data_IF_729010906516
#
_entry.id   IF_729010906516
#
_cell.length_a   1.000
_cell.length_b   1.000
_cell.length_c   1.000
_cell.angle_alpha   90.00
_cell.angle_beta   90.00
_cell.angle_gamma   90.00
#
_symmetry.space_group_name_H-M   'P 1'
#
loop_
_entity.id
_entity.type
_entity.pdbx_description
1 polymer ?
#
# COMPACT_ATOMS: atom_id res chain seq x y z
N UNK A 1 9.62 -31.89 -8.05
CA UNK A 1 10.44 -30.73 -8.52
C UNK A 1 9.62 -29.92 -9.36
N UNK A 2 8.29 -29.34 -8.83
CA UNK A 2 7.61 -28.32 -9.44
C UNK A 2 8.16 -27.06 -10.04
N UNK A 3 8.95 -26.81 -11.27
CA UNK A 3 9.38 -25.75 -11.86
C UNK A 3 8.03 -24.48 -12.08
N UNK A 4 8.11 -23.53 -11.27
CA UNK A 4 7.15 -22.57 -11.37
C UNK A 4 7.78 -21.10 -12.39
N UNK A 5 7.17 -21.90 -13.56
CA UNK A 5 7.76 -20.58 -14.36
C UNK A 5 6.64 -19.35 -14.19
N UNK A 6 7.63 -18.68 -13.51
CA UNK A 6 7.29 -17.16 -12.95
C UNK A 6 7.50 -16.32 -14.44
N UNK A 7 6.92 -15.34 -15.56
CA UNK A 7 7.07 -14.55 -16.34
C UNK A 7 6.51 -13.53 -16.09
N UNK A 8 6.94 -12.52 -15.61
CA UNK A 8 6.26 -11.35 -15.22
C UNK A 8 6.44 -9.93 -16.99
N UNK A 9 5.39 -10.35 -17.09
CA UNK A 9 5.22 -8.84 -18.12
C UNK A 9 5.28 -7.61 -17.39
N UNK A 10 5.90 -6.57 -17.10
CA UNK A 10 5.78 -5.38 -16.52
C UNK A 10 5.62 -4.37 -17.52
N UNK A 11 4.42 -3.94 -18.07
CA UNK A 11 4.49 -2.97 -18.94
C UNK A 11 4.65 -1.66 -18.09
N UNK A 12 5.56 -1.14 -17.59
CA UNK A 12 5.75 -0.27 -16.65
C UNK A 12 6.20 1.32 -17.39
N UNK A 13 5.40 1.66 -17.86
CA UNK A 13 5.14 3.19 -18.38
C UNK A 13 5.24 3.45 -17.09
N UNK A 14 6.52 4.14 -16.16
CA UNK A 14 6.86 4.46 -15.09
C UNK A 14 6.46 6.08 -15.11
N UNK A 15 5.92 6.94 -15.88
CA UNK A 15 5.73 8.40 -16.34
C UNK A 15 4.45 8.70 -15.53
N UNK A 16 4.42 9.71 -15.11
CA UNK A 16 2.92 10.35 -14.86
C UNK A 16 2.74 11.46 -15.78
N UNK A 17 1.19 10.88 -16.53
CA UNK A 17 1.58 12.01 -17.87
C UNK A 17 0.70 13.31 -17.21
N UNK A 18 0.86 13.99 -17.38
CA UNK A 18 0.73 15.44 -17.79
C UNK A 18 -0.75 15.68 -18.69
N UNK A 19 -2.09 15.97 -17.81
CA UNK A 19 -3.15 16.11 -18.78
C UNK A 19 -3.66 17.50 -18.20
N UNK A 20 -3.16 18.03 -17.16
CA UNK A 20 -3.42 19.53 -16.84
C UNK A 20 -2.32 20.05 -17.19
N UNK A 21 -2.07 21.57 -16.94
CA UNK A 21 -1.06 22.38 -16.49
C UNK A 21 -0.98 23.57 -16.80
N UNK A 22 -1.98 24.56 -16.51
CA UNK A 22 -2.64 26.03 -16.70
C UNK A 22 -2.51 26.37 -15.52
N UNK A 23 -2.68 27.83 -14.93
CA UNK A 23 -3.05 28.73 -14.08
C UNK A 23 -2.70 27.89 -12.87
N UNK A 24 -1.31 27.69 -12.78
CA UNK A 24 -0.78 26.99 -11.07
C UNK A 24 -1.81 25.92 -11.04
N UNK A 25 -2.15 25.03 -11.61
CA UNK A 25 -2.61 23.81 -11.49
C UNK A 25 -2.26 22.24 -12.18
N UNK A 26 -1.21 21.69 -11.67
CA UNK A 26 -1.21 20.53 -12.47
C UNK A 26 -2.02 19.37 -11.99
N UNK A 27 -2.08 18.33 -13.42
CA UNK A 27 -2.91 17.34 -12.79
C UNK A 27 -2.07 16.26 -13.86
N UNK A 28 -1.36 15.22 -13.00
CA UNK A 28 -1.02 13.97 -13.34
C UNK A 28 -1.76 12.91 -13.15
N UNK A 29 -2.46 12.13 -14.42
CA UNK A 29 -2.19 10.71 -14.07
C UNK A 29 -1.02 9.64 -14.39
N UNK A 30 -1.48 9.06 -13.49
CA UNK A 30 -0.26 7.71 -13.23
C UNK A 30 -1.05 6.31 -13.48
N UNK A 31 -0.33 5.40 -13.89
CA UNK A 31 -0.46 4.08 -13.54
C UNK A 31 0.73 2.92 -13.77
N UNK A 32 -0.19 1.07 -13.65
CA UNK A 32 0.61 0.49 -14.47
C UNK A 32 -0.20 -0.66 -14.05
N UNK A 33 0.11 -1.15 -15.40
CA UNK A 33 -0.90 -2.47 -16.14
C UNK A 33 0.16 -3.65 -15.55
N UNK A 34 -0.20 -4.51 -14.42
CA UNK A 34 0.83 -5.38 -14.49
C UNK A 34 0.31 -6.75 -14.23
N UNK A 35 0.52 -8.00 -15.43
CA UNK A 35 0.00 -9.42 -15.65
C UNK A 35 1.15 -10.03 -15.57
N UNK A 36 0.59 -11.34 -14.60
CA UNK A 36 1.62 -12.45 -13.93
C UNK A 36 1.20 -13.73 -15.01
N UNK A 37 1.45 -14.41 -15.75
CA UNK A 37 1.66 -16.00 -16.21
C UNK A 37 1.83 -16.77 -15.64
N UNK A 38 1.22 -17.54 -14.50
CA UNK A 38 1.59 -18.51 -13.56
C UNK A 38 0.93 -19.84 -13.77
N UNK A 39 1.69 -20.87 -13.60
CA UNK A 39 1.28 -22.72 -14.00
C UNK A 39 1.26 -22.76 -12.84
N UNK A 40 0.39 -23.04 -11.21
CA UNK A 40 0.81 -23.60 -10.39
C UNK A 40 -0.13 -25.34 -9.95
N UNK A 41 0.20 -26.02 -9.46
CA UNK A 41 -0.14 -27.07 -9.05
C UNK A 41 -0.93 -26.47 -7.91
N UNK A 42 -2.30 -26.80 -7.99
CA UNK A 42 -3.40 -26.53 -7.06
C UNK A 42 -3.80 -27.94 -6.15
N UNK A 43 -3.73 -28.10 -5.23
CA UNK A 43 -3.88 -29.33 -4.88
C UNK A 43 -5.79 -28.98 -4.05
N UNK A 44 -6.67 -29.72 -4.40
CA UNK A 44 -7.89 -29.81 -4.34
C UNK A 44 -8.51 -30.75 -3.11
N UNK A 45 -8.75 -30.17 -1.86
CA UNK A 45 -8.95 -31.45 -1.10
C UNK A 45 -11.04 -31.35 -1.24
N UNK A 46 -11.27 -32.73 -1.24
CA UNK A 46 -12.76 -32.91 -1.09
C UNK A 46 -13.18 -33.21 0.52
N UNK A 47 -14.47 -33.33 0.34
CA UNK A 47 -15.08 -33.21 1.82
C UNK A 47 -14.44 -34.80 2.55
N UNK A 48 -13.82 -35.47 1.53
CA UNK A 48 -13.23 -37.17 1.98
C UNK A 48 -11.69 -36.95 2.11
N UNK A 49 -11.15 -35.92 2.11
CA UNK A 49 -9.88 -35.45 2.72
C UNK A 49 -8.85 -36.29 1.42
N UNK A 50 -9.73 -36.47 0.00
CA UNK A 50 -8.79 -36.75 -0.85
C UNK A 50 -8.54 -35.29 -1.99
N UNK A 51 -7.17 -35.75 -2.72
CA UNK A 51 -6.50 -34.48 -2.94
C UNK A 51 -6.40 -34.49 -4.80
N UNK A 52 -7.38 -34.34 -5.12
CA UNK A 52 -7.21 -33.88 -6.65
C UNK A 52 -5.97 -32.77 -7.00
N UNK A 53 -4.88 -32.93 -8.22
CA UNK A 53 -3.79 -31.81 -8.29
C UNK A 53 -4.54 -31.05 -9.87
N UNK A 54 -5.01 -29.97 -10.01
CA UNK A 54 -5.21 -29.04 -10.96
C UNK A 54 -4.35 -28.55 -11.45
N UNK A 55 -3.43 -28.48 -12.17
CA UNK A 55 -2.37 -28.37 -13.23
C UNK A 55 -2.80 -26.59 -13.90
N UNK A 56 -3.85 -25.18 -13.82
CA UNK A 56 -3.99 -24.87 -14.61
C UNK A 56 -3.29 -23.68 -14.80
N UNK A 57 -2.64 -23.23 -16.02
CA UNK A 57 -1.87 -21.85 -16.25
C UNK A 57 -3.34 -21.21 -16.19
N UNK A 58 -2.81 -19.65 -15.38
CA UNK A 58 -3.27 -18.56 -15.18
C UNK A 58 -2.80 -17.34 -15.35
N UNK A 59 -3.31 -16.29 -16.27
CA UNK A 59 -3.17 -14.80 -16.44
C UNK A 59 -3.71 -14.17 -15.02
N UNK A 60 -3.15 -13.34 -14.60
CA UNK A 60 -3.60 -12.79 -13.09
C UNK A 60 -3.09 -11.78 -13.25
N UNK A 61 -3.80 -10.61 -12.76
CA UNK A 61 -3.80 -8.74 -11.84
C UNK A 61 -2.13 -9.04 -11.13
N UNK A 62 -0.99 -8.53 -11.28
CA UNK A 62 -0.34 -8.09 -10.68
C UNK A 62 0.04 -7.27 -9.67
N UNK A 63 -1.13 -6.09 -9.38
CA UNK A 63 -1.09 -5.32 -8.41
C UNK A 63 -1.12 -4.06 -9.29
N UNK A 64 -1.83 -4.05 -10.74
CA UNK A 64 -2.42 -3.07 -11.71
C UNK A 64 -3.38 -1.98 -10.96
N UNK A 65 -2.31 -0.77 -11.15
CA UNK A 65 -3.37 0.48 -10.61
C UNK A 65 -3.24 1.98 -11.36
N UNK A 66 -4.11 2.80 -11.25
CA UNK A 66 -3.79 3.84 -11.91
C UNK A 66 -3.96 4.91 -10.37
N UNK A 67 -3.84 6.12 -11.01
CA UNK A 67 -4.27 7.15 -9.89
C UNK A 67 -3.88 8.90 -10.41
N UNK A 68 -4.58 9.53 -9.52
CA UNK A 68 -4.58 11.08 -10.16
C UNK A 68 -4.03 11.78 -9.28
N UNK A 69 -2.34 12.52 -9.11
CA UNK A 69 -1.92 13.71 -8.38
C UNK A 69 -2.50 14.79 -9.22
N UNK A 70 -2.44 16.09 -7.85
CA UNK A 70 -2.85 17.56 -8.34
C UNK A 70 -2.10 18.21 -7.49
N UNK A 71 -1.73 19.32 -8.21
CA UNK A 71 -0.86 20.08 -7.45
C UNK A 71 -1.44 21.11 -7.89
N UNK A 72 -1.98 22.51 -6.51
CA UNK A 72 -2.45 23.89 -7.01
C UNK A 72 -1.50 24.77 -6.48
N UNK A 73 -0.82 25.65 -7.29
CA UNK A 73 0.53 26.65 -6.94
C UNK A 73 -0.71 27.89 -5.76
N UNK A 74 -0.73 28.33 -4.67
CA UNK A 74 -1.11 29.13 -4.11
C UNK A 74 -0.21 30.17 -3.89
N UNK A 75 -0.89 31.33 -3.12
CA UNK A 75 0.06 32.61 -2.91
C UNK A 75 1.17 32.42 -1.96
N UNK A 76 2.22 33.25 -2.08
CA UNK A 76 3.53 32.94 -1.04
C UNK A 76 4.65 31.60 -1.36
N UNK A 77 4.57 31.40 -2.30
CA UNK A 77 5.12 29.47 -2.21
C UNK A 77 4.55 28.51 -1.57
N UNK A 78 3.46 28.93 -1.68
CA UNK A 78 2.49 27.73 -0.82
C UNK A 78 1.73 27.14 -1.94
N UNK A 79 0.91 25.80 -1.98
CA UNK A 79 0.67 24.95 -2.46
C UNK A 79 -0.44 23.86 -1.93
N UNK A 80 -1.57 24.00 -2.61
CA UNK A 80 -2.24 22.73 -2.21
C UNK A 80 -2.04 21.19 -3.20
N UNK A 81 -1.93 20.28 -2.66
CA UNK A 81 -1.90 18.99 -3.35
C UNK A 81 -2.87 18.04 -2.86
N UNK A 82 -2.92 17.22 -3.59
CA UNK A 82 -4.34 15.86 -3.48
C UNK A 82 -4.02 14.71 -4.27
N UNK A 83 -3.86 13.35 -4.07
CA UNK A 83 -3.35 12.00 -4.31
C UNK A 83 -4.62 10.92 -4.16
N UNK A 84 -5.25 10.68 -5.08
CA UNK A 84 -5.91 9.33 -5.55
C UNK A 84 -5.19 8.35 -6.37
N UNK A 85 -5.22 7.22 -5.44
CA UNK A 85 -4.56 5.65 -6.12
C UNK A 85 -5.72 4.79 -5.93
N UNK A 86 -5.82 3.85 -7.09
CA UNK A 86 -6.81 2.75 -6.92
C UNK A 86 -5.85 1.33 -7.67
N UNK A 87 -6.22 0.48 -7.12
CA UNK A 87 -6.15 -1.03 -7.32
C UNK A 87 -6.72 -1.87 -7.19
N UNK A 88 -6.99 -2.74 -7.97
CA UNK A 88 -7.31 -4.09 -8.52
C UNK A 88 -6.86 -5.30 -7.20
N UNK A 89 -8.27 -5.62 -6.80
CA UNK A 89 -8.26 -6.99 -5.92
C UNK A 89 -7.82 -7.60 -6.83
N UNK A 90 -6.56 -8.54 -6.22
CA UNK A 90 -5.66 -10.06 -6.76
C UNK A 90 -6.42 -11.49 -6.37
N UNK A 91 -7.37 -10.89 -5.02
CA UNK A 91 -7.68 -12.09 -4.42
C UNK A 91 -9.33 -13.24 -4.44
N UNK A 92 -9.61 -12.37 -5.32
CA UNK A 92 -11.40 -12.77 -5.28
C UNK A 92 -11.13 -13.99 -6.50
N UNK A 93 -10.51 -13.41 -7.63
CA UNK A 93 -10.43 -14.65 -8.90
C UNK A 93 -8.97 -14.72 -9.59
N UNK A 94 -8.79 -16.00 -10.18
CA UNK A 94 -7.33 -15.31 -10.46
C UNK A 94 -7.24 -15.36 -11.60
N UNK A 95 -8.66 -15.40 -12.58
CA UNK A 95 -8.92 -15.36 -14.05
C UNK A 95 -9.64 -13.82 -14.17
N UNK A 96 -9.46 -13.14 -12.96
CA UNK A 96 -10.56 -11.80 -13.34
C UNK A 96 -10.01 -10.72 -12.63
N UNK A 97 -10.06 -8.95 -12.94
CA UNK A 97 -8.75 -8.26 -11.78
C UNK A 97 -9.46 -7.67 -10.84
N UNK A 98 -10.70 -8.64 -10.49
CA UNK A 98 -11.39 -8.47 -9.25
C UNK A 98 -11.84 -6.78 -8.90
N UNK A 99 -12.35 -6.45 -7.51
CA UNK A 99 -12.69 -5.37 -6.82
C UNK A 99 -12.01 -4.51 -7.33
N UNK A 100 -12.79 -3.21 -7.35
CA UNK A 100 -11.39 -1.63 -7.09
C UNK A 100 -11.92 -1.42 -6.16
N UNK A 101 -10.25 -0.90 -5.45
CA UNK A 101 -10.12 -0.50 -3.84
C UNK A 101 -9.59 0.77 -4.13
N UNK A 102 -9.67 1.40 -3.50
CA UNK A 102 -8.73 2.94 -2.85
C UNK A 102 -7.46 2.44 -2.49
N UNK A 103 -6.70 2.59 -2.84
CA UNK A 103 -5.24 2.39 -1.86
C UNK A 103 -4.47 3.63 -1.41
N UNK A 104 -4.79 4.66 -1.70
CA UNK A 104 -4.40 5.79 -1.20
C UNK A 104 -5.46 7.13 -1.52
N UNK A 105 -5.65 7.97 -0.58
CA UNK A 105 -7.07 9.29 -0.30
C UNK A 105 -6.09 10.11 0.09
N UNK A 106 -5.41 11.12 0.06
CA UNK A 106 -4.90 11.98 0.99
C UNK A 106 -5.11 13.61 0.06
N UNK A 107 -5.02 14.51 1.14
CA UNK A 107 -5.11 16.12 0.65
C UNK A 107 -3.53 16.06 1.31
N UNK A 108 -3.32 17.73 0.81
CA UNK A 108 -2.13 18.34 2.38
C UNK A 108 -1.96 20.32 1.73
N UNK A 109 -1.18 20.44 1.93
CA UNK A 109 -0.76 21.84 1.67
C UNK A 109 1.00 21.66 2.34
N UNK A 110 1.54 22.53 1.46
CA UNK A 110 3.44 22.15 1.15
C UNK A 110 4.09 23.78 0.63
N UNK A 111 5.03 23.86 1.17
CA UNK A 111 6.06 24.65 0.73
C UNK A 111 7.37 24.03 0.20
N UNK A 112 7.51 24.62 -0.71
CA UNK A 112 9.78 24.21 -0.85
C UNK A 112 10.07 24.32 0.90
N UNK A 113 10.01 25.64 1.15
CA UNK A 113 10.34 25.92 2.70
C UNK A 113 10.28 25.37 3.77
N UNK A 114 9.36 25.61 4.18
CA UNK A 114 8.67 24.27 4.93
C UNK A 114 8.17 22.92 5.39
N UNK A 115 7.89 22.38 4.03
CA UNK A 115 7.86 20.60 3.73
C UNK A 115 5.99 20.86 3.44
N UNK A 116 5.74 19.66 3.55
CA UNK A 116 4.38 19.28 3.49
C UNK A 116 3.79 18.85 4.38
N UNK A 117 2.65 19.13 4.84
CA UNK A 117 1.80 18.41 5.72
C UNK A 117 0.44 17.75 4.93
N UNK A 118 0.38 16.41 5.08
CA UNK A 118 -1.19 15.67 4.31
C UNK A 118 -1.86 14.84 5.21
N UNK A 119 -3.22 15.27 4.65
CA UNK A 119 -4.15 13.78 5.33
C UNK A 119 -4.96 13.62 4.94
N UNK A 120 -5.36 12.09 5.41
CA UNK A 120 -6.16 11.05 4.88
C UNK A 120 -5.53 9.46 4.47
N UNK A 121 -6.26 8.70 3.56
CA UNK A 121 -4.97 7.82 3.53
C UNK A 121 -3.91 7.70 3.11
N UNK A 122 -2.93 7.19 3.29
CA UNK A 122 -1.46 7.09 2.89
C UNK A 122 -0.52 6.38 3.56
N UNK A 123 0.47 6.25 2.85
CA UNK A 123 1.72 5.49 3.70
C UNK A 123 2.23 6.26 4.41
N UNK A 124 2.70 5.33 5.73
CA UNK A 124 3.49 6.05 6.91
C UNK A 124 5.55 6.20 6.45
N UNK A 125 5.90 6.55 7.36
CA UNK A 125 7.00 6.60 7.77
C UNK A 125 7.97 5.58 7.11
N UNK A 126 7.77 4.15 7.99
CA UNK A 126 7.74 2.96 7.95
C UNK A 126 7.43 2.26 6.73
N UNK A 127 7.13 3.21 5.93
CA UNK A 127 6.81 2.21 4.32
C UNK A 127 8.75 2.53 3.52
N UNK A 128 7.76 4.38 3.97
CA UNK A 128 9.10 4.51 2.53
C UNK A 128 10.81 4.14 3.35
N UNK A 129 10.64 4.66 4.84
CA UNK A 129 12.42 4.46 5.24
C UNK A 129 12.72 2.50 5.75
N UNK A 130 12.07 1.77 4.91
CA UNK A 130 12.48 0.55 5.52
C UNK A 130 12.43 -0.50 4.63
N UNK A 131 13.03 0.00 3.26
CA UNK A 131 13.34 -0.88 2.03
C UNK A 131 13.66 -2.33 2.71
N UNK A 132 14.74 -2.55 3.93
CA UNK A 132 15.01 -3.80 3.82
C UNK A 132 13.98 -4.92 4.06
N UNK A 133 12.99 -4.28 4.52
CA UNK A 133 12.19 -5.41 4.61
C UNK A 133 10.90 -5.60 3.71
N UNK A 134 11.19 -5.56 3.01
CA UNK A 134 10.00 -5.32 1.68
C UNK A 134 10.15 -6.70 0.88
N UNK A 135 11.33 -7.39 1.22
CA UNK A 135 11.54 -8.56 0.75
C UNK A 135 10.87 -9.88 1.62
N UNK A 136 10.14 -10.51 0.44
CA UNK A 136 9.15 -11.82 1.19
C UNK A 136 10.03 -12.97 2.22
N UNK A 137 11.60 -13.06 2.00
CA UNK A 137 12.31 -13.99 3.12
C UNK A 137 13.32 -13.18 4.27
N UNK A 138 12.83 -11.64 3.84
CA UNK A 138 13.30 -10.89 5.48
C UNK A 138 13.22 -11.35 6.83
N UNK A 139 13.99 -11.02 7.96
CA UNK A 139 14.11 -11.44 9.02
C UNK A 139 12.43 -11.38 9.67
N UNK A 140 12.03 -9.61 9.65
CA UNK A 140 10.59 -9.22 10.18
C UNK A 140 9.93 -9.00 8.69
N UNK A 141 8.54 -9.67 8.56
CA UNK A 141 7.94 -8.92 7.39
C UNK A 141 7.49 -8.03 7.72
N UNK A 142 7.04 -7.00 6.38
CA UNK A 142 7.13 -5.27 6.17
C UNK A 142 5.62 -5.13 7.04
N UNK A 143 5.05 -4.30 7.83
CA UNK A 143 4.53 -3.67 8.56
C UNK A 143 3.66 -4.74 10.04
N UNK A 144 4.55 -6.03 9.96
CA UNK A 144 4.04 -6.80 11.42
C UNK A 144 3.79 -6.09 12.55
N UNK A 145 5.19 -4.86 12.63
CA UNK A 145 4.75 -4.20 14.15
C UNK A 145 4.60 -2.86 13.97
N UNK A 146 4.78 -2.47 13.02
CA UNK A 146 4.43 -0.90 12.78
C UNK A 146 3.74 -0.58 11.28
N UNK A 147 2.50 -0.28 11.41
CA UNK A 147 1.78 -0.20 9.93
C UNK A 147 2.36 1.09 9.33
N UNK A 148 2.57 -0.02 8.16
CA UNK A 148 3.41 1.01 6.65
C UNK A 148 2.40 1.69 6.06
N UNK A 149 1.22 2.11 6.09
CA UNK A 149 -0.10 3.04 5.79
C UNK A 149 -0.98 2.38 6.91
N UNK A 150 -2.03 3.82 6.48
CA UNK A 150 -3.23 4.28 7.35
C UNK A 150 -4.00 5.18 6.61
N UNK A 151 -5.86 4.33 7.16
CA UNK A 151 -6.80 5.11 6.73
C UNK A 151 -6.89 6.68 6.87
N UNK A 152 -6.68 6.79 8.47
CA UNK A 152 -6.15 8.18 8.62
C UNK A 152 -5.53 8.61 9.47
N UNK A 153 -4.30 8.80 8.43
CA UNK A 153 -2.55 9.51 8.63
C UNK A 153 -2.82 10.87 8.72
N UNK A 154 -2.47 11.35 9.41
CA UNK A 154 -1.29 12.85 9.26
C UNK A 154 0.13 12.81 9.28
N UNK A 155 0.14 13.39 8.44
CA UNK A 155 2.12 13.23 7.87
C UNK A 155 2.52 14.49 7.17
N UNK A 156 3.64 14.54 7.94
CA UNK A 156 4.77 15.50 8.13
C UNK A 156 5.87 15.03 6.79
N UNK A 157 6.46 15.90 5.92
CA UNK A 157 7.75 15.48 5.05
C UNK A 157 8.11 16.69 4.79
N UNK A 158 9.24 16.97 5.42
CA UNK A 158 10.16 18.26 5.05
C UNK A 158 11.71 17.53 4.15
N UNK A 159 12.03 18.21 3.07
CA UNK A 159 12.84 17.77 1.60
C UNK A 159 13.33 19.30 1.37
N UNK A 160 13.45 19.95 2.30
CA UNK A 160 14.16 21.54 1.98
C UNK A 160 15.48 21.82 2.08
N UNK A 161 16.54 20.37 2.38
CA UNK A 161 18.32 20.39 2.44
C UNK A 161 17.81 19.45 1.73
N UNK A 162 18.88 19.58 0.53
CA UNK A 162 19.51 18.46 -0.45
C UNK A 162 19.93 17.47 0.38
N UNK A 163 20.05 15.81 0.00
CA UNK A 163 20.06 14.58 0.21
C UNK A 163 18.96 14.47 1.72
N UNK A 164 18.59 15.34 2.79
CA UNK A 164 17.97 15.74 3.90
C UNK A 164 16.50 15.22 3.52
N UNK A 165 15.77 13.64 4.55
CA UNK A 165 14.34 14.01 4.21
C UNK A 165 14.09 13.99 5.93
N UNK A 166 13.24 15.05 6.38
CA UNK A 166 12.97 14.50 7.31
C UNK A 166 11.40 14.11 7.68
N UNK A 167 10.91 13.28 8.19
CA UNK A 167 9.31 12.87 8.64
C UNK A 167 8.71 12.06 9.59
N UNK A 168 7.78 12.81 9.77
CA UNK A 168 6.65 12.52 11.05
C UNK A 168 5.52 11.90 10.35
N UNK A 169 4.76 10.85 11.46
CA UNK A 169 3.48 10.48 11.24
C UNK A 169 2.73 10.41 11.99
N UNK A 170 1.29 10.49 12.62
CA UNK A 170 0.09 9.86 13.23
C UNK A 170 -0.95 9.41 12.48
N UNK A 171 -0.86 8.18 13.16
CA UNK A 171 -2.37 6.95 12.49
C UNK A 171 -3.42 7.60 13.78
N UNK A 172 -4.26 7.86 13.18
CA UNK A 172 -5.57 7.93 14.28
C UNK A 172 -6.36 6.24 14.06
N UNK A 173 -7.06 5.69 14.77
CA UNK A 173 -7.49 4.41 15.41
C UNK A 173 -8.04 3.97 13.95
N UNK A 174 -7.63 2.71 14.26
CA UNK A 174 -8.26 1.60 12.62
C UNK A 174 -8.61 0.57 12.97
N UNK A 175 -9.47 0.26 12.28
CA UNK A 175 -10.63 -1.42 12.85
C UNK A 175 -10.59 -2.03 11.60
N UNK A 176 -10.11 -1.73 10.30
CA UNK A 176 -10.11 -2.49 8.91
C UNK A 176 -9.31 -2.30 8.03
N UNK A 177 -8.70 -3.10 7.30
CA UNK A 177 -7.73 -2.87 6.22
C UNK A 177 -7.92 -1.96 4.98
N UNK A 178 -7.41 -2.05 4.08
CA UNK A 178 -7.58 -0.86 2.52
C UNK A 178 -9.06 -1.60 1.88
N UNK A 179 -9.22 -2.77 2.27
CA UNK A 179 -10.11 -3.73 1.52
C UNK A 179 -11.39 -3.28 2.05
N UNK A 180 -11.21 -3.00 3.85
CA UNK A 180 -13.12 -2.84 4.46
C UNK A 180 -12.72 -4.29 5.19
N UNK A 181 -11.84 -5.01 5.38
CA UNK A 181 -11.77 -6.00 5.93
C UNK A 181 -11.35 -6.35 7.82
N UNK A 182 -11.63 -6.36 8.06
CA UNK A 182 -11.28 -6.53 10.09
C UNK A 182 -9.69 -6.41 9.93
N UNK A 183 -9.19 -6.08 10.98
CA UNK A 183 -7.54 -6.16 10.93
C UNK A 183 -7.43 -7.39 11.67
N UNK A 184 -8.00 -8.02 11.99
CA UNK A 184 -8.03 -9.44 13.23
C UNK A 184 -9.40 -9.75 12.71
N UNK A 185 -9.23 -11.42 12.75
CA UNK A 185 -10.39 -12.36 12.91
C UNK A 185 -10.24 -13.47 14.12
N UNK A 186 -10.96 -13.63 14.45
CA UNK A 186 -11.07 -14.98 15.41
C UNK A 186 -12.40 -15.67 15.29
N UNK A 187 -12.25 -17.19 15.80
CA UNK A 187 -13.45 -17.98 14.99
C UNK A 187 -14.29 -17.47 15.88
N UNK A 188 -15.18 -17.68 15.22
CA UNK A 188 -16.55 -17.75 15.79
C UNK A 188 -17.80 -18.53 15.93
N UNK A 189 -19.00 -18.33 15.74
CA UNK A 189 -19.88 -19.66 16.15
C UNK A 189 -19.53 -20.45 14.19
N UNK A 190 -20.60 -22.21 14.49
CA UNK A 190 -20.41 -22.42 13.28
C UNK A 190 -21.71 -21.94 12.76
N UNK A 191 -21.58 -22.21 11.24
CA UNK A 191 -22.60 -21.91 10.36
C UNK A 191 -23.62 -22.36 10.37
N UNK A 192 -25.01 -22.71 9.57
CA UNK A 192 -25.93 -23.57 9.74
C UNK A 192 -25.64 -24.91 8.75
N UNK A 193 -24.39 -25.00 8.26
CA UNK A 193 -23.96 -26.20 7.58
C UNK A 193 -22.86 -26.74 8.66
N UNK A 194 -22.10 -26.29 9.84
CA UNK A 194 -21.36 -27.22 10.80
C UNK A 194 -20.09 -26.37 10.20
N UNK A 195 -19.97 -25.48 9.12
CA UNK A 195 -18.22 -25.11 8.76
C UNK A 195 -18.22 -23.50 10.10
N UNK A 196 -16.95 -23.30 10.08
CA UNK A 196 -16.49 -22.63 11.00
C UNK A 196 -16.02 -21.46 10.43
N UNK A 197 -16.84 -20.03 11.25
CA UNK A 197 -17.01 -18.85 10.78
C UNK A 197 -16.00 -17.85 11.89
N UNK A 198 -15.70 -17.05 11.20
CA UNK A 198 -14.99 -16.28 11.86
C UNK A 198 -15.18 -14.62 11.40
N UNK A 199 -15.01 -13.83 13.02
CA UNK A 199 -15.59 -12.73 13.10
C UNK A 199 -14.41 -12.02 13.55
N UNK A 200 -14.41 -10.63 13.26
CA UNK A 200 -14.03 -9.05 13.99
C UNK A 200 -13.57 -9.29 15.43
N UNK A 201 -12.23 -9.30 15.50
CA UNK A 201 -11.31 -9.54 16.65
C UNK A 201 -10.93 -8.08 17.26
N UNK A 202 -11.68 -7.46 18.07
CA UNK A 202 -11.40 -5.75 18.41
C UNK A 202 -9.59 -5.94 19.46
N UNK A 203 -9.46 -6.83 19.85
CA UNK A 203 -7.66 -6.57 19.97
C UNK A 203 -7.21 -6.67 18.87
N UNK A 204 -6.98 -6.95 18.00
CA UNK A 204 -6.71 -6.31 16.90
C UNK A 204 -6.99 -5.14 16.10
N UNK A 205 -7.57 -4.29 16.57
CA UNK A 205 -7.71 -2.69 16.19
C UNK A 205 -7.15 -2.07 16.77
N UNK A 206 -6.06 -0.98 15.93
CA UNK A 206 -4.91 -0.27 15.98
C UNK A 206 -5.99 1.22 16.79
N UNK A 207 -5.49 1.62 18.02
CA UNK A 207 -6.22 2.62 18.91
C UNK A 207 -5.42 4.23 18.25
N UNK A 208 -4.29 4.07 18.19
CA UNK A 208 -3.07 5.21 17.38
C UNK A 208 -1.78 4.42 17.23
N UNK A 209 -0.85 5.34 16.10
CA UNK A 209 0.09 5.14 16.02
C UNK A 209 0.60 6.37 15.65
N UNK A 210 2.11 6.15 16.23
CA UNK A 210 2.99 7.60 15.11
C UNK A 210 4.45 6.89 15.27
N UNK A 211 4.66 7.79 14.28
CA UNK A 211 6.27 7.54 13.38
C UNK A 211 7.14 8.92 13.47
N UNK A 212 8.52 9.04 13.41
CA UNK A 212 9.64 9.57 12.58
C UNK A 212 10.27 8.89 12.31
N UNK A 213 10.65 9.57 11.33
CA UNK A 213 12.15 8.90 10.35
C UNK A 213 13.21 10.19 9.41
N UNK A 214 14.02 9.57 9.45
CA UNK A 214 15.46 10.70 9.02
C UNK A 214 15.97 9.36 7.86
N UNK A 215 15.89 10.55 6.40
CA UNK A 215 16.92 9.73 5.54
C UNK A 215 18.00 10.98 5.39
N UNK A 216 19.12 10.38 4.99
CA UNK A 216 20.33 11.19 4.79
C UNK A 216 21.01 10.36 3.41
N UNK A 217 20.66 10.74 2.09
CA UNK A 217 21.05 10.31 1.37
C UNK A 217 22.04 11.14 0.16
N UNK A 218 23.74 10.87 0.05
CA UNK A 218 24.18 11.65 -0.99
C UNK A 218 25.40 10.57 -1.70
N UNK A 219 25.30 10.64 -2.91
CA UNK A 219 25.86 9.82 -3.74
C UNK A 219 26.18 8.29 -3.64
N UNK A 220 27.15 7.86 -2.67
CA UNK A 220 27.20 6.95 -2.52
C UNK A 220 26.86 6.41 -1.04
N UNK A 221 26.27 6.90 -0.05
CA UNK A 221 25.41 6.86 0.99
C UNK A 221 23.92 7.17 1.29
N UNK A 222 23.14 5.91 1.70
CA UNK A 222 21.55 5.97 2.01
C UNK A 222 21.35 5.41 3.09
N UNK A 223 21.23 6.47 4.58
CA UNK A 223 21.58 6.39 5.47
C UNK A 223 19.87 6.80 6.07
N UNK A 224 19.19 5.61 6.44
CA UNK A 224 17.85 5.54 6.75
C UNK A 224 17.37 5.04 8.42
N UNK A 225 16.53 5.85 9.17
CA UNK A 225 16.50 5.67 10.73
C UNK A 225 14.99 5.85 11.05
N UNK A 226 14.21 4.96 11.05
CA UNK A 226 12.70 5.51 11.20
C UNK A 226 12.39 4.55 12.92
N UNK A 227 11.64 5.57 13.88
CA UNK A 227 10.69 5.01 14.95
C UNK A 227 9.39 5.15 14.80
N UNK A 228 8.63 4.26 15.37
CA UNK A 228 7.08 3.92 15.15
C UNK A 228 6.87 3.44 16.43
N UNK A 229 5.19 3.60 16.95
CA UNK A 229 4.79 3.49 17.73
C UNK A 229 3.08 2.95 18.06
N UNK A 230 2.86 1.71 18.09
CA UNK A 230 1.67 1.41 17.94
C UNK A 230 1.09 0.88 19.30
N UNK A 231 -0.23 1.28 19.73
CA UNK A 231 -1.33 1.43 20.94
C UNK A 231 -2.63 0.59 20.05
#
# INVERSE_FOLDING_TARGET
>A
LAALIVSAFAASAANAAVVYDNEGTKVELNGSLRLIMEKADKKVYNAANQSTKTANSALRNAGSRFGITVKHNLDNDFYALGRLEFRFNDTESRDQFGALYTKRAYVGLGSKATGDITFGRQLTIADDLTQANDYEYGIIPKGKYIPTSGTGVVRYDYKGIEGLQLSANYNFGQRHDEMGEPLKTKKGALDVNGDQTYVADPTGNIKNAYGVGVRYAQDAYDLRFAYGHTN
#
